data_IF_828185297870
#
_entry.id   IF_828185297870
#
_cell.length_a   1.000
_cell.length_b   1.000
_cell.length_c   1.000
_cell.angle_alpha   90.00
_cell.angle_beta   90.00
_cell.angle_gamma   90.00
#
_symmetry.space_group_name_H-M   'P 1'
#
loop_
_entity.id
_entity.type
_entity.pdbx_description
1 polymer ?
#
# COMPACT_ATOMS: atom_id res chain seq x y z
N UNK A 1 6.61 22.41 -11.72
CA UNK A 1 6.06 20.80 -10.68
C UNK A 1 5.57 19.90 -11.82
N UNK A 2 6.39 18.56 -11.74
CA UNK A 2 6.14 17.73 -13.23
C UNK A 2 4.67 17.05 -12.77
N UNK A 3 3.86 16.95 -13.64
CA UNK A 3 2.97 15.90 -13.52
C UNK A 3 2.79 14.84 -13.03
N UNK A 4 2.41 13.64 -12.50
CA UNK A 4 2.35 12.59 -12.20
C UNK A 4 0.93 11.98 -12.80
N UNK A 5 1.53 11.15 -13.93
CA UNK A 5 0.68 10.77 -14.24
C UNK A 5 1.05 9.37 -14.44
N UNK A 6 0.53 8.46 -13.50
CA UNK A 6 -0.36 7.11 -12.90
C UNK A 6 -1.52 6.80 -13.90
N UNK A 7 -1.51 5.58 -14.23
CA UNK A 7 -2.55 4.63 -14.80
C UNK A 7 -3.80 4.50 -13.43
N UNK A 8 -4.77 4.80 -13.41
CA UNK A 8 -5.63 3.82 -12.48
C UNK A 8 -5.90 2.70 -12.59
N UNK A 9 -4.55 1.87 -12.00
CA UNK A 9 -4.27 0.46 -11.91
C UNK A 9 -3.43 0.02 -10.68
N UNK A 10 -4.63 -1.04 -9.57
CA UNK A 10 -3.67 -1.25 -8.75
C UNK A 10 -2.60 -2.41 -8.94
N UNK A 11 -1.36 -2.38 -8.78
CA UNK A 11 -0.44 -3.34 -8.69
C UNK A 11 0.88 -2.87 -7.67
N UNK A 12 0.65 -4.24 -7.38
CA UNK A 12 1.36 -3.85 -6.44
C UNK A 12 2.98 -4.65 -6.71
N UNK A 13 4.50 -4.01 -6.80
CA UNK A 13 5.85 -4.46 -6.60
C UNK A 13 6.02 -4.90 -5.33
N UNK A 14 6.71 -6.32 -5.35
CA UNK A 14 6.93 -6.97 -4.29
C UNK A 14 8.57 -6.14 -3.97
N UNK A 15 8.89 -6.36 -2.65
CA UNK A 15 10.42 -5.60 -2.24
C UNK A 15 10.29 -6.62 -0.86
N UNK A 16 11.78 -7.34 -0.71
CA UNK A 16 11.93 -8.42 0.44
C UNK A 16 12.34 -7.30 1.34
N UNK A 17 11.64 -7.35 2.73
CA UNK A 17 12.18 -6.48 3.96
C UNK A 17 13.42 -7.70 4.95
N UNK A 18 14.43 -7.22 4.17
CA UNK A 18 15.47 -7.79 5.57
C UNK A 18 15.39 -7.74 7.01
N UNK A 19 15.52 -9.34 7.46
CA UNK A 19 14.83 -9.63 8.92
C UNK A 19 15.53 -8.72 9.65
N UNK A 20 16.67 -8.45 9.68
CA UNK A 20 17.93 -7.39 10.22
C UNK A 20 17.33 -5.43 10.27
N UNK A 21 16.53 -5.34 9.39
CA UNK A 21 15.99 -3.50 9.38
C UNK A 21 14.85 -3.36 10.20
N UNK A 22 14.14 -4.49 10.34
CA UNK A 22 13.34 -3.82 11.80
C UNK A 22 12.16 -3.02 11.04
N UNK A 23 12.07 -2.49 10.31
CA UNK A 23 10.94 -1.04 9.55
C UNK A 23 11.57 -1.23 8.22
N UNK A 24 10.48 -0.38 7.20
CA UNK A 24 10.30 -0.07 5.82
C UNK A 24 9.83 1.14 5.42
N UNK A 25 11.04 2.19 5.22
CA UNK A 25 10.63 3.42 4.82
C UNK A 25 9.94 3.54 3.67
N UNK A 26 9.20 4.46 3.21
CA UNK A 26 8.52 4.61 2.13
C UNK A 26 7.79 5.80 1.60
N UNK A 27 9.10 6.26 0.67
CA UNK A 27 8.27 7.80 0.01
C UNK A 27 7.45 7.37 -1.06
N UNK A 28 5.97 7.99 -0.71
CA UNK A 28 5.25 7.83 -2.57
C UNK A 28 4.93 9.39 -2.81
N UNK A 29 4.69 9.24 -4.16
CA UNK A 29 4.26 10.41 -4.72
C UNK A 29 2.94 10.01 -5.85
N UNK A 30 1.75 10.05 -5.15
CA UNK A 30 0.69 9.06 -6.53
C UNK A 30 -0.22 10.41 -6.36
N UNK A 31 -1.22 10.38 -7.80
CA UNK A 31 -1.93 11.35 -7.89
C UNK A 31 -3.08 11.06 -7.10
N UNK A 32 -3.65 9.80 -6.78
CA UNK A 32 -5.08 9.68 -5.94
C UNK A 32 -4.45 9.29 -4.31
N UNK A 33 -3.70 7.64 -4.80
CA UNK A 33 -3.09 6.99 -3.36
C UNK A 33 -2.52 6.29 -3.08
N UNK A 34 -1.85 5.67 -2.19
CA UNK A 34 -0.88 4.58 -2.43
C UNK A 34 -0.66 3.14 -1.32
N UNK A 35 -1.10 1.94 -1.90
CA UNK A 35 -1.40 0.93 -1.54
C UNK A 35 0.12 -0.10 -0.46
N UNK A 36 0.28 -0.16 0.43
CA UNK A 36 1.30 -0.75 1.01
C UNK A 36 0.73 -2.10 1.51
N UNK A 37 1.21 -3.15 1.11
CA UNK A 37 0.50 -4.58 1.77
C UNK A 37 2.14 -5.24 1.96
N UNK A 38 1.61 -5.51 3.53
CA UNK A 38 2.47 -6.41 4.20
C UNK A 38 1.93 -7.83 3.85
N UNK A 39 2.91 -9.32 3.03
CA UNK A 39 2.79 -10.17 2.47
C UNK A 39 3.59 -11.10 3.11
N UNK A 40 3.03 -12.42 3.47
CA UNK A 40 3.72 -13.64 3.58
C UNK A 40 4.84 -14.11 2.08
N UNK A 41 4.62 -13.54 1.39
CA UNK A 41 5.45 -14.03 0.00
C UNK A 41 5.37 -13.14 -1.19
N UNK A 42 6.16 -13.46 -2.19
CA UNK A 42 6.12 -12.63 -3.37
C UNK A 42 4.82 -12.33 -4.35
N UNK A 43 3.60 -12.42 -3.25
CA UNK A 43 2.70 -12.39 -4.34
C UNK A 43 1.19 -12.25 -2.73
N UNK A 44 0.07 -11.41 -3.51
CA UNK A 44 -0.50 -11.61 -2.47
C UNK A 44 -0.82 -12.98 -1.91
N UNK A 45 -1.18 -12.76 -0.97
CA UNK A 45 -1.50 -13.57 0.34
C UNK A 45 -2.67 -13.52 1.24
N UNK A 46 -3.72 -14.50 2.05
CA UNK A 46 -3.86 -14.03 3.09
C UNK A 46 -3.14 -15.03 4.24
N UNK A 47 -3.07 -14.16 5.48
CA UNK A 47 -3.33 -12.95 5.90
C UNK A 47 -2.46 -11.64 5.11
N UNK A 48 -2.52 -10.76 4.63
CA UNK A 48 -2.69 -9.41 4.04
C UNK A 48 -3.07 -8.38 4.84
N UNK A 49 -1.96 -7.68 5.51
CA UNK A 49 -1.98 -6.23 6.04
C UNK A 49 -1.98 -4.68 4.42
N UNK A 50 -2.70 -4.45 4.95
CA UNK A 50 -2.74 -3.15 3.70
C UNK A 50 -2.91 -1.79 4.31
N UNK A 51 -1.96 -0.81 3.88
CA UNK A 51 -1.94 0.45 4.31
C UNK A 51 -2.41 1.11 3.29
N UNK A 52 -3.53 1.72 2.80
CA UNK A 52 -4.12 2.79 2.06
C UNK A 52 -3.66 4.10 2.59
N UNK A 53 -2.65 4.81 1.72
CA UNK A 53 -2.22 6.45 2.03
C UNK A 53 -3.44 7.13 1.33
N UNK A 54 -4.00 8.15 1.79
CA UNK A 54 -4.52 8.83 0.93
C UNK A 54 -5.67 8.90 -0.27
N UNK A 55 -6.48 7.99 0.38
CA UNK A 55 -7.79 7.32 0.24
C UNK A 55 -9.09 8.64 0.11
N UNK A 56 -9.96 7.78 -0.69
CA UNK A 56 -11.06 8.91 -0.70
C UNK A 56 -10.80 10.22 -1.22
N UNK A 57 -9.97 10.53 -2.33
CA UNK A 57 -9.88 11.32 -2.70
C UNK A 57 -9.07 12.05 -1.57
N UNK A 58 -7.84 11.82 -1.10
CA UNK A 58 -6.72 11.98 -0.46
C UNK A 58 -7.29 12.71 0.95
N UNK A 59 -8.41 12.18 1.46
CA UNK A 59 -9.72 12.89 2.04
C UNK A 59 -8.89 11.66 3.96
N UNK A 60 -8.67 10.70 3.64
CA UNK A 60 -8.26 9.79 4.59
C UNK A 60 -7.37 8.33 4.39
N UNK A 61 -6.77 7.74 5.16
CA UNK A 61 -6.40 7.31 5.66
C UNK A 61 -6.51 5.42 6.41
N UNK A 62 -6.18 4.42 5.45
CA UNK A 62 -6.92 2.89 6.54
C UNK A 62 -5.86 1.98 6.43
N UNK A 63 -6.47 1.19 7.28
CA UNK A 63 -5.40 -0.14 7.16
C UNK A 63 -6.65 -1.05 7.38
N UNK A 64 -6.22 -2.09 6.13
CA UNK A 64 -7.40 -3.17 6.38
C UNK A 64 -6.73 -4.47 6.05
N UNK A 65 -7.40 -5.51 6.73
CA UNK A 65 -7.40 -6.98 6.90
C UNK A 65 -7.49 -7.41 5.53
N UNK A 66 -6.86 -8.30 4.44
CA UNK A 66 -7.11 -8.99 3.35
C UNK A 66 -7.84 -7.92 2.01
N UNK A 67 -7.92 -6.75 1.99
CA UNK A 67 -8.26 -5.31 1.32
C UNK A 67 -9.69 -5.46 2.19
N UNK A 68 -10.32 -5.89 2.66
CA UNK A 68 -11.63 -5.80 3.22
C UNK A 68 -11.83 -4.42 4.07
N UNK A 69 -13.24 -4.11 3.97
CA UNK A 69 -13.41 -3.37 4.86
C UNK A 69 -13.37 -2.82 5.91
N UNK A 70 -12.55 -2.26 6.85
CA UNK A 70 -11.81 -2.63 8.43
C UNK A 70 -13.51 -2.73 9.20
N UNK A 71 -12.98 -3.82 9.97
CA UNK A 71 -14.29 -3.59 11.40
C UNK A 71 -14.53 -2.54 11.80
N UNK A 72 -15.71 -1.57 11.79
CA UNK A 72 -15.85 -0.33 12.37
C UNK A 72 -15.14 0.07 13.84
#
# INVERSE_FOLDING_TARGET
>A
TKQLRTADNLKYAFHPVMSNSGCAIIDVKAKSNAHVALTKAKSETSPMYEIMLGGWDNTASVIRHDKKQPDK
#
